data_IF_764762680714
#
_entry.id   IF_764762680714
#
_cell.length_a   1.000
_cell.length_b   1.000
_cell.length_c   1.000
_cell.angle_alpha   90.00
_cell.angle_beta   90.00
_cell.angle_gamma   90.00
#
_symmetry.space_group_name_H-M   'P 1'
#
loop_
_entity.id
_entity.type
_entity.pdbx_description
1 polymer ?
#
# COMPACT_ATOMS: atom_id res chain seq x y z
N UNK A 1 15.71 -9.08 -8.27
CA UNK A 1 14.74 -9.63 -9.28
C UNK A 1 13.29 -9.86 -8.37
N UNK A 2 13.27 -10.48 -7.61
CA UNK A 2 12.18 -10.72 -7.00
C UNK A 2 11.02 -9.79 -6.22
N UNK A 3 11.81 -8.54 -5.65
CA UNK A 3 11.10 -7.21 -5.31
C UNK A 3 10.93 -6.33 -6.73
N UNK A 4 11.17 -6.67 -7.79
CA UNK A 4 10.80 -5.95 -8.88
C UNK A 4 9.49 -7.06 -8.82
N UNK A 5 9.23 -7.86 -9.21
CA UNK A 5 8.37 -8.34 -9.31
C UNK A 5 6.99 -8.39 -8.71
N UNK A 6 7.39 -8.39 -6.94
CA UNK A 6 6.06 -8.28 -6.22
C UNK A 6 5.49 -6.60 -6.76
N UNK A 7 6.60 -5.67 -6.88
CA UNK A 7 6.40 -4.11 -7.43
C UNK A 7 5.21 -4.28 -8.32
N UNK A 8 5.14 -4.99 -9.40
CA UNK A 8 5.12 -5.48 -10.70
C UNK A 8 3.26 -6.03 -10.43
N UNK A 9 3.59 -6.82 -10.02
CA UNK A 9 2.42 -7.47 -9.43
C UNK A 9 1.73 -6.55 -8.48
N UNK A 10 2.23 -5.47 -7.82
CA UNK A 10 1.48 -4.86 -6.98
C UNK A 10 0.59 -3.39 -7.77
N UNK A 11 1.35 -3.10 -8.48
CA UNK A 11 1.30 -2.20 -10.07
C UNK A 11 0.10 -2.73 -10.54
N UNK A 12 0.13 -4.09 -11.20
CA UNK A 12 -0.83 -4.74 -12.13
C UNK A 12 -2.54 -4.33 -11.82
N UNK A 13 -3.28 -4.11 -10.65
CA UNK A 13 -4.74 -3.49 -10.64
C UNK A 13 -4.82 -1.95 -11.15
N UNK A 14 -3.92 -1.41 -10.89
CA UNK A 14 -4.02 -0.05 -11.59
C UNK A 14 -3.48 0.19 -12.83
N UNK A 15 -2.40 -0.70 -13.63
CA UNK A 15 -2.41 -1.08 -14.91
C UNK A 15 -3.48 -1.84 -15.25
N UNK A 16 -4.59 -2.48 -15.00
CA UNK A 16 -5.62 -3.03 -15.67
C UNK A 16 -6.78 -1.51 -15.38
N UNK A 17 -7.11 -1.23 -14.53
CA UNK A 17 -8.07 -0.12 -15.00
C UNK A 17 -7.75 1.22 -15.86
N UNK A 18 -5.94 1.65 -15.92
CA UNK A 18 -5.70 2.45 -16.91
C UNK A 18 -5.89 2.15 -18.54
N UNK A 19 -5.74 0.63 -18.35
CA UNK A 19 -5.83 0.35 -19.99
C UNK A 19 -7.13 -0.10 -20.29
N UNK A 20 -8.26 0.08 -19.50
CA UNK A 20 -9.47 -1.07 -18.98
C UNK A 20 -10.44 0.35 -20.01
N UNK A 21 -11.18 0.03 -21.14
CA UNK A 21 -11.90 1.39 -21.73
C UNK A 21 -13.49 0.99 -21.04
N UNK A 22 -13.60 0.29 -20.04
CA UNK A 22 -14.80 0.21 -19.60
C UNK A 22 -14.87 1.28 -18.65
N UNK A 23 -13.83 2.27 -18.00
CA UNK A 23 -14.01 3.18 -17.05
C UNK A 23 -13.53 4.59 -17.37
N UNK A 24 -14.70 5.51 -17.70
CA UNK A 24 -14.11 6.50 -18.11
C UNK A 24 -13.06 7.53 -17.03
N UNK A 25 -12.61 8.74 -17.40
CA UNK A 25 -11.67 9.26 -17.08
C UNK A 25 -11.59 9.99 -15.71
N UNK A 26 -12.80 10.06 -15.03
CA UNK A 26 -13.18 10.40 -14.21
C UNK A 26 -13.14 9.60 -13.02
N UNK A 27 -14.22 8.32 -13.89
CA UNK A 27 -13.80 7.02 -12.66
C UNK A 27 -12.61 6.45 -12.60
N UNK A 28 -11.98 6.34 -13.89
CA UNK A 28 -10.19 5.63 -13.50
C UNK A 28 -9.53 6.39 -12.23
N UNK A 29 -9.77 8.15 -11.74
CA UNK A 29 -9.22 8.61 -10.70
C UNK A 29 -9.80 7.80 -9.62
N UNK A 30 -11.13 8.35 -9.73
CA UNK A 30 -11.85 7.58 -8.08
C UNK A 30 -11.20 5.63 -7.90
N UNK A 31 -11.38 4.98 -9.16
CA UNK A 31 -10.59 3.60 -8.43
C UNK A 31 -9.01 3.70 -8.17
N UNK A 32 -8.14 4.74 -9.01
CA UNK A 32 -6.66 4.83 -8.70
C UNK A 32 -6.57 5.52 -7.30
N UNK A 33 -7.71 6.65 -6.65
CA UNK A 33 -7.65 6.83 -5.58
C UNK A 33 -7.93 5.69 -4.25
N UNK A 34 -9.34 4.99 -4.52
CA UNK A 34 -9.53 4.13 -3.97
C UNK A 34 -8.35 2.61 -3.62
N UNK A 35 -7.60 2.70 -4.68
CA UNK A 35 -6.15 1.40 -4.28
C UNK A 35 -5.76 2.04 -3.59
N UNK A 36 -4.73 3.68 -3.73
CA UNK A 36 -4.06 4.40 -3.18
C UNK A 36 -4.19 4.05 -1.56
N UNK A 37 -6.00 4.44 -1.34
CA UNK A 37 -6.36 4.42 0.28
C UNK A 37 -6.18 2.96 0.68
N UNK A 38 -6.71 1.68 -0.29
CA UNK A 38 -6.60 0.32 0.43
C UNK A 38 -5.06 -0.10 0.23
N UNK A 39 -4.08 0.35 0.04
CA UNK A 39 -3.00 -0.36 -0.21
C UNK A 39 -2.18 0.31 0.50
N UNK A 40 -2.04 1.71 1.01
CA UNK A 40 -1.10 2.26 1.96
C UNK A 40 -1.83 2.70 3.16
N UNK A 41 -3.26 1.86 3.54
CA UNK A 41 -3.57 1.80 5.56
C UNK A 41 -3.15 1.33 5.66
N UNK A 42 -2.31 -0.08 5.36
CA UNK A 42 -1.40 -0.64 6.04
C UNK A 42 0.03 0.37 7.01
N UNK A 43 0.59 1.39 6.44
CA UNK A 43 1.59 1.94 6.58
C UNK A 43 1.28 2.82 8.06
N UNK A 44 -0.20 3.77 8.06
CA UNK A 44 -1.00 4.47 8.79
C UNK A 44 -1.14 3.28 10.00
N UNK A 45 -1.32 2.43 10.26
CA UNK A 45 -1.97 1.28 10.99
C UNK A 45 -0.15 0.93 11.79
N UNK A 46 0.72 0.71 10.43
CA UNK A 46 2.22 0.87 11.12
C UNK A 46 3.10 1.58 11.91
N UNK A 47 2.70 2.99 11.57
CA UNK A 47 3.10 4.33 12.26
C UNK A 47 2.36 3.89 13.74
N UNK A 48 0.96 4.10 13.68
CA UNK A 48 0.43 3.58 14.74
C UNK A 48 0.50 2.62 16.02
N UNK A 49 0.81 1.64 15.43
CA UNK A 49 1.13 -0.06 16.04
C UNK A 49 2.37 -0.08 16.66
N UNK A 50 3.55 0.56 15.89
CA UNK A 50 4.52 0.42 15.84
C UNK A 50 4.82 1.03 17.06
N UNK A 51 5.56 0.07 18.16
CA UNK A 51 6.02 0.62 19.42
C UNK A 51 6.65 1.69 19.75
N UNK A 52 6.09 3.41 19.93
CA UNK A 52 6.98 4.22 20.62
C UNK A 52 7.39 4.00 21.96
N UNK A 53 7.10 2.91 22.37
CA UNK A 53 8.17 2.93 23.83
C UNK A 53 9.55 1.97 23.51
N UNK A 54 11.01 2.73 23.38
CA UNK A 54 11.95 1.35 23.20
C UNK A 54 11.33 0.35 24.18
N UNK A 55 11.97 -0.67 23.34
CA UNK A 55 11.91 -1.88 24.48
C UNK A 55 13.11 -2.04 25.55
N UNK A 56 12.41 -1.84 26.65
CA UNK A 56 13.10 -1.64 28.13
C UNK A 56 13.52 -3.49 28.02
N UNK A 57 14.98 -3.71 27.49
CA UNK A 57 15.84 -4.94 27.62
C UNK A 57 15.97 -4.57 28.95
N UNK A 58 15.45 -5.31 29.99
CA UNK A 58 15.58 -5.76 31.71
C UNK A 58 17.08 -6.70 31.12
N UNK A 59 18.20 -6.26 30.39
CA UNK A 59 19.48 -7.29 31.38
C UNK A 59 19.32 -6.48 32.77
N UNK A 60 19.62 -8.14 33.27
CA UNK A 60 20.04 -7.71 34.89
C UNK A 60 20.55 -6.61 35.57
N UNK A 61 20.72 -5.63 36.20
CA UNK A 61 21.20 -4.87 37.33
C UNK A 61 20.43 -5.35 38.49
#
# INVERSE_FOLDING_TARGET
MFVLAAVFIWLLPVLIILNSDKTSGGEKLAWILAIIFLSWFAWIFYFLLAPIKPRRDYWYD
#
